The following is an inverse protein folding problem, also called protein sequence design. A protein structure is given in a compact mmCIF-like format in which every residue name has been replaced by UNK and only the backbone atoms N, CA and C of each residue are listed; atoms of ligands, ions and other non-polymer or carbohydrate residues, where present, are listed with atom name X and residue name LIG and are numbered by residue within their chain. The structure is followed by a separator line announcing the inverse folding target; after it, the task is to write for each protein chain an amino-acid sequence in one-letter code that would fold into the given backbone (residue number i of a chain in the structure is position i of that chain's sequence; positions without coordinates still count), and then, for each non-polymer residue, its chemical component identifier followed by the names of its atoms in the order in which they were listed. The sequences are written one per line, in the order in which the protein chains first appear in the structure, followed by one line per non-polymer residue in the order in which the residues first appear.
data_IF_700188148571
#
_entry.id   IF_700188148571
#
_cell.length_a   1.000
_cell.length_b   1.000
_cell.length_c   1.000
_cell.angle_alpha   90.00
_cell.angle_beta   90.00
_cell.angle_gamma   90.00
#
_symmetry.space_group_name_H-M   'P 1'
#
loop_
_entity.id
_entity.type
_entity.pdbx_description
1 polymer ?
#
# COMPACT_ATOMS: atom_id res chain seq x y z
N UNK A 1 14.31 -2.23 3.67
CA UNK A 1 15.41 -3.79 2.83
C UNK A 1 16.63 -3.28 3.24
N UNK A 2 17.26 -4.08 3.88
CA UNK A 2 18.40 -4.31 4.21
C UNK A 2 19.47 -4.30 3.11
N UNK A 3 21.04 -3.46 2.99
CA UNK A 3 21.32 -3.46 1.87
C UNK A 3 21.82 -4.95 1.27
N UNK A 4 22.24 -5.88 2.01
CA UNK A 4 22.27 -7.08 1.29
C UNK A 4 21.29 -7.68 0.62
N UNK A 5 20.17 -7.58 0.22
CA UNK A 5 18.93 -7.65 -0.42
C UNK A 5 18.51 -7.07 -1.37
N UNK A 6 19.64 -5.78 -1.72
CA UNK A 6 19.30 -5.06 -3.05
C UNK A 6 19.63 -5.81 -4.03
N UNK A 7 19.88 -6.37 -4.06
CA UNK A 7 21.02 -7.14 -5.37
C UNK A 7 20.23 -8.32 -5.81
N UNK A 8 19.27 -9.11 -4.79
CA UNK A 8 18.33 -10.26 -4.77
C UNK A 8 17.69 -10.38 -6.00
N UNK A 9 17.26 -11.58 -6.48
CA UNK A 9 15.98 -11.68 -7.27
C UNK A 9 14.64 -11.20 -6.37
N UNK A 10 13.77 -10.93 -6.88
CA UNK A 10 12.33 -10.72 -6.92
C UNK A 10 12.19 -11.79 -5.88
N UNK A 11 11.68 -12.80 -6.60
CA UNK A 11 11.46 -14.03 -5.91
C UNK A 11 11.99 -15.09 -4.38
N UNK A 12 13.15 -14.24 -4.85
CA UNK A 12 13.95 -14.19 -3.45
C UNK A 12 13.49 -13.28 -2.02
N UNK A 13 12.67 -12.66 -2.68
CA UNK A 13 12.41 -11.18 -1.54
C UNK A 13 10.77 -11.77 -0.69
N UNK A 14 10.72 -11.80 0.21
CA UNK A 14 9.60 -11.78 1.14
C UNK A 14 8.16 -11.16 0.62
N UNK A 15 6.70 -11.49 0.79
CA UNK A 15 5.90 -10.55 0.31
C UNK A 15 5.68 -8.96 0.45
N UNK A 16 6.38 -8.71 1.78
CA UNK A 16 6.97 -7.30 1.71
C UNK A 16 8.03 -6.45 1.74
N UNK A 17 8.78 -7.59 1.70
CA UNK A 17 10.17 -6.86 1.04
C UNK A 17 9.85 -6.76 -0.75
N UNK A 18 9.04 -7.11 -1.00
CA UNK A 18 8.48 -7.32 -2.53
C UNK A 18 7.92 -5.82 -3.01
N UNK A 19 6.89 -5.43 -1.93
CA UNK A 19 6.04 -4.36 -2.06
C UNK A 19 7.01 -2.87 -1.39
N UNK A 20 7.62 -3.29 -0.22
CA UNK A 20 8.48 -2.22 0.09
C UNK A 20 9.58 -1.57 -1.21
N UNK A 21 10.10 -3.04 -2.11
CA UNK A 21 10.80 -2.05 -3.16
C UNK A 21 9.94 -1.68 -4.35
N UNK A 22 8.90 -2.34 -4.13
CA UNK A 22 7.59 -1.62 -5.34
C UNK A 22 7.55 -0.72 -5.35
N UNK A 23 6.95 0.13 -3.70
CA UNK A 23 7.10 1.04 -2.83
C UNK A 23 7.86 2.07 -3.71
N UNK A 24 9.30 1.87 -2.77
CA UNK A 24 10.91 2.28 -3.48
C UNK A 24 10.71 2.84 -5.12
N UNK A 25 10.48 1.69 -6.27
CA UNK A 25 10.55 2.47 -7.29
C UNK A 25 9.67 3.19 -7.80
N UNK A 26 8.04 3.30 -7.13
CA UNK A 26 7.19 3.96 -7.71
C UNK A 26 6.83 5.60 -6.98
N UNK A 27 7.87 5.21 -5.84
CA UNK A 27 8.07 6.82 -5.35
C UNK A 27 9.05 8.00 -5.65
N UNK A 28 10.29 6.86 -6.13
CA UNK A 28 11.58 7.89 -6.07
C UNK A 28 11.15 8.10 -8.18
N UNK A 29 10.50 7.44 -8.80
CA UNK A 29 10.32 7.63 -10.20
C UNK A 29 10.74 9.25 -10.39
N UNK A 30 11.30 9.60 -11.58
CA UNK A 30 11.50 10.53 -12.42
C UNK A 30 10.04 11.63 -12.54
N UNK A 31 8.99 11.12 -12.73
CA UNK A 31 7.38 11.20 -13.21
C UNK A 31 6.52 10.29 -12.07
N UNK A 32 6.11 11.03 -11.37
CA UNK A 32 5.56 10.63 -10.15
C UNK A 32 4.21 9.79 -10.57
N UNK A 33 3.76 8.76 -9.79
CA UNK A 33 2.63 8.11 -10.19
C UNK A 33 1.51 8.85 -9.78
N UNK A 34 0.33 8.70 -10.45
CA UNK A 34 -0.92 9.41 -10.41
C UNK A 34 -1.66 8.70 -9.52
N UNK A 35 -2.21 7.71 -9.78
CA UNK A 35 -2.67 6.90 -8.93
C UNK A 35 -2.16 5.28 -8.79
N UNK A 36 -1.98 4.99 -7.32
CA UNK A 36 -1.98 3.29 -6.92
C UNK A 36 -2.94 3.03 -6.29
N UNK A 37 -3.24 1.48 -7.02
CA UNK A 37 -4.38 0.86 -7.07
C UNK A 37 -3.64 -0.46 -5.58
N UNK A 38 -3.70 -1.11 -5.03
CA UNK A 38 -3.35 -1.67 -3.64
C UNK A 38 -4.58 -2.60 -3.76
N UNK A 39 -4.22 -4.09 -3.93
CA UNK A 39 -4.86 -5.04 -2.90
C UNK A 39 -4.16 -5.73 -1.98
N UNK A 40 -4.74 -5.72 -1.03
CA UNK A 40 -4.49 -6.64 0.24
C UNK A 40 -2.66 -6.06 0.16
N UNK A 41 -2.68 -4.95 0.61
CA UNK A 41 -1.07 -5.04 0.41
C UNK A 41 -0.45 -5.08 1.82
N UNK A 42 -0.86 -5.65 3.06
CA UNK A 42 -0.57 -5.80 4.07
C UNK A 42 -0.39 -7.12 4.70
N UNK A 43 -0.59 -8.15 3.59
CA UNK A 43 -0.58 -9.26 3.23
C UNK A 43 0.88 -10.24 3.04
N UNK A 44 1.15 -11.25 4.18
CA UNK A 44 2.16 -12.08 4.48
C UNK A 44 3.37 -10.60 5.20
N UNK A 45 2.87 -9.95 5.83
CA UNK A 45 3.05 -8.58 6.63
C UNK A 45 4.06 -8.90 7.79
N UNK A 46 5.19 -8.83 8.59
CA UNK A 46 5.22 -8.47 10.41
C UNK A 46 4.31 -6.91 10.16
N UNK A 47 4.24 -7.12 11.50
CA UNK A 47 3.66 -5.83 12.07
C UNK A 47 5.15 -4.39 11.57
N UNK A 48 6.25 -4.37 11.61
CA UNK A 48 7.03 -3.33 11.47
C UNK A 48 7.18 -3.16 9.59
N UNK A 49 7.37 -4.15 9.23
CA UNK A 49 6.72 -3.72 7.45
C UNK A 49 5.22 -2.79 7.43
N UNK A 50 4.08 -3.73 8.25
CA UNK A 50 3.02 -2.67 7.84
C UNK A 50 3.14 -1.78 8.29
N UNK A 51 3.84 -1.46 9.44
CA UNK A 51 3.85 0.53 9.64
C UNK A 51 4.80 1.11 8.71
N UNK A 52 5.81 0.55 8.51
CA UNK A 52 6.71 1.11 7.25
C UNK A 52 5.74 1.51 6.03
N UNK A 53 5.17 0.36 5.22
CA UNK A 53 4.36 0.75 4.54
C UNK A 53 3.21 1.95 4.63
N UNK A 54 2.75 1.91 5.55
CA UNK A 54 1.36 2.54 6.05
C UNK A 54 2.08 4.13 6.33
N UNK A 55 3.00 4.25 6.97
CA UNK A 55 3.82 5.64 6.70
C UNK A 55 4.49 6.00 5.15
N UNK A 56 5.02 5.31 4.50
CA UNK A 56 5.60 5.25 3.01
C UNK A 56 4.40 6.01 2.00
N UNK A 57 2.55 5.17 2.26
CA UNK A 57 1.75 5.23 1.40
C UNK A 57 1.21 6.68 1.95
N UNK A 58 0.93 7.13 3.53
CA UNK A 58 0.35 8.11 4.46
C UNK A 58 1.02 9.62 3.22
N UNK A 59 2.60 9.13 2.84
CA UNK A 59 2.90 10.44 2.22
C UNK A 59 2.86 10.33 0.62
N UNK A 60 2.22 9.49 0.10
CA UNK A 60 2.17 9.39 -1.04
C UNK A 60 1.28 10.64 -1.54
N UNK A 61 2.05 11.43 -2.56
CA UNK A 61 1.61 12.58 -3.35
C UNK A 61 0.10 12.27 -4.41
N UNK A 62 0.14 11.13 -4.51
CA UNK A 62 -1.08 11.05 -5.89
C UNK A 62 -2.42 10.53 -5.04
N UNK A 63 -3.24 10.34 -6.35
CA UNK A 63 -4.72 9.30 -5.46
C UNK A 63 -4.02 7.65 -5.24
N UNK A 64 -5.07 7.48 -4.23
CA UNK A 64 -4.48 5.57 -3.51
C UNK A 64 -5.89 5.07 -3.47
N UNK A 65 -5.97 4.09 -4.64
CA UNK A 65 -7.35 3.22 -3.83
C UNK A 65 -6.87 1.93 -3.13
N UNK A 66 -7.35 1.65 -1.98
CA UNK A 66 -6.81 0.19 -1.31
C UNK A 66 -8.31 -0.47 -0.92
N UNK A 67 -7.61 -1.78 -0.82
CA UNK A 67 -8.56 -2.89 -0.70
C UNK A 67 -8.02 -3.75 0.17
N UNK A 68 -8.43 -3.59 1.80
CA UNK A 68 -7.63 -4.43 2.92
C UNK A 68 -9.24 -5.13 3.84
N UNK A 69 -8.76 -6.04 4.27
CA UNK A 69 -9.95 -6.38 5.71
C UNK A 69 -9.16 -5.67 6.89
N UNK A 70 -8.28 -5.23 6.87
CA UNK A 70 -7.26 -4.82 8.06
C UNK A 70 -7.48 -3.19 8.46
N UNK A 71 -8.69 -3.22 9.22
CA UNK A 71 -9.47 -1.42 9.29
C UNK A 71 -8.38 -0.62 9.92
N UNK A 72 -7.46 -1.26 10.82
CA UNK A 72 -6.52 -0.45 11.30
C UNK A 72 -5.49 -0.01 10.50
N UNK A 73 -5.15 -0.61 9.59
CA UNK A 73 -4.63 -0.24 8.58
C UNK A 73 -4.84 0.98 7.97
N UNK A 74 -6.05 0.62 7.41
CA UNK A 74 -7.25 1.70 6.23
C UNK A 74 -6.77 3.07 6.79
N UNK A 75 -7.19 3.08 8.75
CA UNK A 75 -7.66 4.04 9.61
C UNK A 75 -5.86 4.84 9.25
N UNK A 76 -5.21 4.40 9.61
CA UNK A 76 -3.42 4.96 9.22
C UNK A 76 -3.46 5.59 8.76
N UNK A 77 -3.69 5.13 6.96
CA UNK A 77 -3.73 5.67 5.69
C UNK A 77 -4.88 6.94 5.39
N UNK A 78 -5.13 7.42 6.92
CA UNK A 78 -6.07 8.66 6.85
C UNK A 78 -6.89 9.00 4.79
N UNK A 79 -7.32 7.82 4.36
CA UNK A 79 -8.53 7.81 3.51
C UNK A 79 -9.48 8.73 3.90
N UNK A 80 -10.11 9.24 2.36
CA UNK A 80 -11.04 10.28 2.46
C UNK A 80 -12.28 9.99 1.97
N UNK A 81 -12.18 9.10 1.35
CA UNK A 81 -13.31 8.32 1.07
C UNK A 81 -13.62 6.50 1.16
N UNK A 82 -14.68 6.00 1.01
CA UNK A 82 -14.84 4.83 1.31
C UNK A 82 -15.74 4.58 0.42
N UNK A 83 -15.65 3.30 -0.58
CA UNK A 83 -16.60 2.55 -1.23
C UNK A 83 -16.76 1.37 -0.94
N UNK A 84 -18.36 0.93 -0.76
CA UNK A 84 -18.81 -0.37 0.05
C UNK A 84 -20.07 -0.94 -0.61
N UNK A 85 -19.91 -2.10 -1.39
CA UNK A 85 -21.05 -2.73 -1.48
C UNK A 85 -22.53 -2.95 -0.87
N UNK A 86 -23.43 -2.25 -0.95
CA UNK A 86 -24.73 -2.76 -0.12
C UNK A 86 -25.58 -3.04 -0.82
N UNK A 87 -26.18 -3.95 -0.09
CA UNK A 87 -27.75 -5.09 -0.78
C UNK A 87 -27.47 -5.09 -2.81
N UNK A 88 -27.48 -3.71 -3.32
CA UNK A 88 -27.90 -4.52 -5.09
C UNK A 88 -26.75 -3.14 -5.44
N UNK A 89 -26.36 -2.27 -5.09
CA UNK A 89 -25.37 -1.07 -5.65
C UNK A 89 -24.03 -1.10 -4.92
N UNK A 90 -22.78 -0.34 -5.50
CA UNK A 90 -21.92 0.32 -4.23
C UNK A 90 -22.40 2.15 -4.02
N UNK A 91 -22.08 2.06 -2.61
CA UNK A 91 -21.71 3.11 -1.89
C UNK A 91 -20.60 3.49 -1.77
N UNK A 92 -20.50 5.13 -2.68
CA UNK A 92 -19.35 5.60 -2.40
C UNK A 92 -19.79 7.20 -1.39
N UNK A 93 -18.51 6.96 -0.08
CA UNK A 93 -18.80 7.72 0.87
C UNK A 93 -17.43 8.76 2.20
N UNK A 94 -17.81 9.99 2.50
CA UNK A 94 -16.83 10.00 2.77
C UNK A 94 -16.34 9.92 4.34
N UNK A 95 -14.85 9.51 4.64
CA UNK A 95 -14.66 9.04 5.57
C UNK A 95 -14.52 9.83 6.94
#
# INVERSE_FOLDING_TARGET
LGADKVTLPLSALSGGERLKAALACVLWRREPAQLLLLDEPTNHLDLASTQAIESALAAFPGAMLVVSHDEAFLQGLKLTHSLAWRETSWHFSLL
#
